data_IF_453333692751
#
_entry.id   IF_453333692751
#
_cell.length_a   1.000
_cell.length_b   1.000
_cell.length_c   1.000
_cell.angle_alpha   90.00
_cell.angle_beta   90.00
_cell.angle_gamma   90.00
#
_symmetry.space_group_name_H-M   'P 1'
#
loop_
_entity.id
_entity.type
_entity.pdbx_description
1 polymer ?
#
# COMPACT_ATOMS: atom_id res chain seq x y z
N UNK A 1 -10.01 4.49 -0.70
CA UNK A 1 -9.02 3.84 -0.40
C UNK A 1 -8.80 4.84 1.04
N UNK A 2 -8.52 4.55 2.09
CA UNK A 2 -8.51 4.87 3.06
C UNK A 2 -6.59 5.08 3.77
N UNK A 3 -6.61 6.21 4.54
CA UNK A 3 -4.90 5.69 5.18
C UNK A 3 -5.12 5.52 6.32
N UNK A 4 -4.34 4.25 6.77
CA UNK A 4 -4.49 3.34 8.01
C UNK A 4 -3.38 3.96 9.05
N UNK A 5 -3.02 5.06 9.80
CA UNK A 5 -1.99 5.28 10.74
C UNK A 5 -1.94 4.44 12.24
N UNK A 6 -2.97 3.76 12.53
CA UNK A 6 -3.08 3.31 13.69
C UNK A 6 -3.96 2.35 13.70
N UNK A 7 -3.65 1.17 14.01
CA UNK A 7 -4.29 -0.20 13.81
C UNK A 7 -5.87 0.09 14.79
N UNK A 8 -6.49 1.62 15.38
CA UNK A 8 -7.65 1.83 15.55
C UNK A 8 -8.66 2.12 14.88
N UNK A 9 -7.45 2.67 13.83
CA UNK A 9 -8.04 2.91 12.31
C UNK A 9 -8.50 2.09 11.04
N UNK A 10 -8.03 0.70 11.22
CA UNK A 10 -8.88 -0.08 10.85
C UNK A 10 -10.81 -0.25 11.42
N UNK A 11 -10.66 -0.87 12.81
CA UNK A 11 -11.51 -0.65 13.79
C UNK A 11 -12.76 0.16 12.82
N UNK A 12 -12.45 1.43 13.22
CA UNK A 12 -13.89 2.72 12.99
C UNK A 12 -13.91 2.04 11.27
N UNK A 13 -13.23 2.05 10.26
CA UNK A 13 -13.22 1.47 8.64
C UNK A 13 -14.47 0.73 8.75
N UNK A 14 -14.34 -0.52 9.62
CA UNK A 14 -15.25 -1.68 9.92
C UNK A 14 -16.51 -1.00 10.19
N UNK A 15 -16.85 -0.31 11.41
CA UNK A 15 -17.51 0.46 11.88
C UNK A 15 -18.81 1.51 10.83
N UNK A 16 -18.14 2.01 9.90
CA UNK A 16 -18.12 3.11 8.79
C UNK A 16 -18.96 1.74 7.76
N UNK A 17 -18.24 0.65 7.49
CA UNK A 17 -18.58 -0.28 6.73
C UNK A 17 -20.24 -1.15 7.29
N UNK A 18 -20.42 -1.13 8.56
CA UNK A 18 -21.08 -1.61 8.71
C UNK A 18 -22.32 -0.78 8.77
N UNK A 19 -22.25 1.14 8.69
CA UNK A 19 -22.90 2.20 8.91
C UNK A 19 -23.48 1.73 7.03
N UNK A 20 -22.96 1.35 6.27
CA UNK A 20 -23.11 1.12 5.06
C UNK A 20 -22.29 2.57 4.17
N UNK A 21 -21.69 3.08 4.68
CA UNK A 21 -20.41 4.38 4.60
C UNK A 21 -19.67 3.72 3.88
N UNK A 22 -18.67 2.64 3.73
CA UNK A 22 -18.06 2.03 3.20
C UNK A 22 -17.97 0.74 2.28
N UNK A 23 -17.82 0.84 0.78
CA UNK A 23 -18.29 -0.22 0.06
C UNK A 23 -17.22 -1.07 0.71
N UNK A 24 -17.32 -2.49 -0.28
CA UNK A 24 -16.68 -3.92 -0.47
C UNK A 24 -16.01 -3.66 -1.80
N UNK A 25 -14.66 -4.26 -1.91
CA UNK A 25 -14.17 -4.29 -0.28
C UNK A 25 -13.46 -3.30 -0.34
N UNK A 26 -12.91 -3.29 1.24
CA UNK A 26 -12.42 -2.08 1.99
C UNK A 26 -11.21 -2.10 1.33
N UNK A 27 -10.41 -1.17 1.12
CA UNK A 27 -9.12 -0.73 0.41
C UNK A 27 -8.55 0.45 0.94
N UNK A 28 -7.02 -0.60 2.00
CA UNK A 28 -6.51 0.74 2.69
C UNK A 28 -5.09 0.76 2.28
N UNK A 29 -4.33 2.19 2.47
CA UNK A 29 -2.94 2.00 2.99
C UNK A 29 -2.10 1.54 4.34
N UNK A 30 -1.75 0.94 4.27
CA UNK A 30 -0.92 0.52 5.80
C UNK A 30 0.11 1.90 5.95
N UNK A 31 -0.10 3.15 6.63
CA UNK A 31 1.20 3.93 6.79
C UNK A 31 1.90 3.72 8.02
N UNK A 32 3.83 3.79 7.16
CA UNK A 32 4.22 2.99 8.41
C UNK A 32 5.02 4.29 8.59
N UNK A 33 6.15 4.71 9.46
CA UNK A 33 7.13 5.81 9.81
C UNK A 33 8.34 5.03 10.22
N UNK A 34 9.71 5.57 9.80
CA UNK A 34 11.21 5.21 10.27
C UNK A 34 11.37 5.91 11.62
N UNK A 35 10.23 6.87 12.21
CA UNK A 35 10.62 7.00 13.59
C UNK A 35 9.07 7.57 13.97
N UNK A 36 8.84 8.70 15.15
CA UNK A 36 7.73 9.07 15.45
C UNK A 36 7.34 9.97 13.85
N UNK A 37 5.84 10.25 14.23
CA UNK A 37 4.95 10.24 14.98
C UNK A 37 3.65 9.16 15.27
N UNK A 38 3.95 8.00 14.41
CA UNK A 38 2.78 7.39 14.03
C UNK A 38 3.22 6.65 13.62
N UNK A 39 2.26 5.27 13.71
CA UNK A 39 2.08 4.14 12.91
C UNK A 39 3.05 3.04 13.38
N UNK A 40 3.06 1.73 13.80
CA UNK A 40 3.91 0.94 14.10
C UNK A 40 5.41 1.38 12.95
N UNK A 41 6.49 0.23 13.55
CA UNK A 41 7.47 0.11 13.19
C UNK A 41 7.70 -0.70 12.31
N UNK A 42 8.30 -0.35 11.24
CA UNK A 42 8.65 -0.84 9.96
C UNK A 42 9.07 -2.32 10.03
N UNK A 43 8.36 -3.20 9.73
CA UNK A 43 8.48 -4.81 9.45
C UNK A 43 7.35 -5.67 9.67
N UNK A 44 7.63 -6.92 9.63
CA UNK A 44 6.57 -7.98 10.21
C UNK A 44 5.77 -7.72 11.17
N UNK A 45 6.24 -7.35 12.58
CA UNK A 45 5.32 -7.04 13.62
C UNK A 45 4.65 -5.83 13.64
N UNK A 46 4.96 -4.90 12.90
CA UNK A 46 4.15 -3.37 12.48
C UNK A 46 3.01 -4.05 11.56
N UNK A 47 3.66 -4.64 10.18
CA UNK A 47 2.40 -4.83 9.41
C UNK A 47 1.25 -6.28 10.29
N UNK A 48 1.59 -7.13 10.63
CA UNK A 48 0.99 -7.99 11.63
C UNK A 48 -0.18 -6.95 12.58
N UNK A 49 0.69 -6.15 13.06
CA UNK A 49 -0.57 -5.53 14.40
C UNK A 49 -1.36 -4.64 13.63
N UNK A 50 -1.23 -3.91 12.34
CA UNK A 50 -2.73 -3.67 11.41
C UNK A 50 -3.45 -4.72 11.22
N UNK A 51 -3.22 -6.33 10.38
CA UNK A 51 -3.87 -7.39 10.36
C UNK A 51 -4.51 -7.95 11.82
N UNK A 52 -3.94 -8.02 12.33
CA UNK A 52 -4.33 -7.82 13.81
C UNK A 52 -5.81 -7.14 14.14
N UNK A 53 -6.13 -6.08 13.76
CA UNK A 53 -7.13 -4.68 14.52
C UNK A 53 -8.40 -5.42 13.38
N UNK A 54 -8.30 -5.89 12.36
CA UNK A 54 -9.17 -6.65 11.89
C UNK A 54 -10.42 -6.96 12.42
N UNK A 55 -11.90 -6.81 12.65
CA UNK A 55 -12.43 -7.23 13.79
C UNK A 55 -12.81 -8.49 13.36
N UNK A 56 -13.25 -9.60 14.10
CA UNK A 56 -13.53 -11.28 13.86
C UNK A 56 -14.93 -11.14 13.27
N UNK A 57 -15.06 -11.92 12.27
CA UNK A 57 -16.10 -12.02 11.40
C UNK A 57 -16.18 -10.89 9.77
N UNK A 58 -15.02 -10.08 10.08
CA UNK A 58 -14.60 -9.40 8.94
C UNK A 58 -14.17 -9.97 8.48
N UNK A 59 -14.32 -10.04 6.53
CA UNK A 59 -13.52 -9.66 5.38
C UNK A 59 -11.67 -9.58 5.43
N UNK A 60 -10.99 -9.95 5.56
CA UNK A 60 -9.57 -9.17 5.36
C UNK A 60 -9.71 -8.12 4.05
N UNK A 61 -9.62 -6.61 4.14
CA UNK A 61 -9.07 -6.01 3.18
C UNK A 61 -8.37 -6.02 2.18
N UNK A 62 -8.05 -5.34 1.01
CA UNK A 62 -6.73 -4.89 0.28
C UNK A 62 -6.14 -3.73 1.31
N UNK A 63 -4.98 -4.33 0.75
CA UNK A 63 -3.85 -3.22 1.53
C UNK A 63 -2.81 -3.42 0.60
N UNK A 64 -2.67 -1.89 0.52
CA UNK A 64 -1.41 -1.44 0.01
C UNK A 64 -0.22 -0.91 1.01
N UNK A 65 1.35 -1.20 1.18
CA UNK A 65 2.02 -0.83 2.42
C UNK A 65 1.86 1.03 1.63
N UNK A 66 2.58 1.67 2.36
CA UNK A 66 3.12 2.88 2.47
C UNK A 66 4.35 3.38 3.44
N UNK A 67 5.14 4.18 3.15
CA UNK A 67 6.19 4.37 4.18
C UNK A 67 6.11 5.36 4.04
N UNK A 68 6.32 6.51 5.25
CA UNK A 68 6.74 7.82 5.35
C UNK A 68 8.16 7.78 6.25
N UNK A 69 9.22 8.68 5.87
CA UNK A 69 10.34 9.23 6.64
C UNK A 69 9.56 10.58 7.78
N UNK A 70 10.47 9.89 8.78
CA UNK A 70 10.69 10.69 9.81
C UNK A 70 11.18 12.17 9.54
N UNK A 71 11.30 12.69 8.54
CA UNK A 71 11.83 14.34 8.21
C UNK A 71 10.64 15.22 7.82
N UNK A 72 10.07 15.79 8.63
CA UNK A 72 8.84 16.55 8.62
C UNK A 72 8.87 17.54 7.04
N UNK A 73 10.38 17.46 6.55
CA UNK A 73 10.13 18.27 5.99
C UNK A 73 11.16 17.44 4.47
N UNK A 74 10.93 16.27 4.59
CA UNK A 74 11.22 15.11 3.52
C UNK A 74 10.51 13.94 3.26
N UNK A 75 9.39 13.37 2.84
CA UNK A 75 8.34 12.57 2.60
C UNK A 75 8.72 11.18 2.14
N UNK A 76 10.04 11.80 2.07
CA UNK A 76 11.46 10.33 1.42
C UNK A 76 11.82 9.20 2.48
N UNK A 77 10.95 8.27 2.65
CA UNK A 77 11.02 6.66 3.04
C UNK A 77 12.62 6.37 2.94
N UNK A 78 13.12 5.94 4.29
CA UNK A 78 14.41 5.23 3.83
C UNK A 78 14.63 4.16 3.03
N UNK A 79 15.34 4.09 1.74
CA UNK A 79 15.79 3.10 0.81
C UNK A 79 15.27 1.43 1.53
N UNK A 80 16.19 1.32 2.79
CA UNK A 80 15.47 0.11 3.29
C UNK A 80 14.38 -0.34 3.92
N UNK A 81 13.67 0.58 4.74
CA UNK A 81 12.27 0.20 5.09
C UNK A 81 11.49 0.01 3.55
N UNK A 82 11.10 0.89 2.83
CA UNK A 82 10.72 1.01 1.89
C UNK A 82 10.90 -0.36 0.93
N UNK A 83 12.60 -0.74 0.75
CA UNK A 83 12.00 -2.19 0.30
C UNK A 83 11.95 -3.27 1.31
N UNK A 84 12.19 -3.22 2.06
CA UNK A 84 11.59 -4.34 3.46
C UNK A 84 10.07 -4.69 3.51
N UNK A 85 9.55 -3.39 3.39
CA UNK A 85 7.70 -3.29 3.36
C UNK A 85 7.18 -3.81 2.34
N UNK A 86 7.68 -2.87 1.12
CA UNK A 86 7.42 -3.87 0.35
C UNK A 86 7.96 -5.28 -0.50
N UNK A 87 9.04 -5.75 0.06
CA UNK A 87 8.86 -7.09 -0.20
C UNK A 87 7.97 -7.98 0.81
N UNK A 88 7.72 -7.52 2.44
CA UNK A 88 6.75 -8.03 3.24
C UNK A 88 5.09 -8.03 2.67
N UNK A 89 4.86 -6.81 1.93
CA UNK A 89 3.46 -7.15 1.49
C UNK A 89 3.24 -8.03 0.54
N UNK A 90 4.26 -8.40 -0.61
CA UNK A 90 4.53 -9.54 -1.73
C UNK A 90 4.36 -10.86 -0.92
N UNK A 91 4.92 -10.86 -0.24
CA UNK A 91 5.28 -12.34 1.07
C UNK A 91 3.88 -12.55 1.83
N UNK A 92 3.31 -11.64 2.76
CA UNK A 92 2.07 -11.44 3.02
C UNK A 92 0.43 -11.12 2.27
N UNK A 93 0.51 -11.43 1.25
CA UNK A 93 -0.65 -10.99 0.66
C UNK A 93 -1.32 -9.43 0.36
N UNK A 94 -0.45 -8.56 0.88
CA UNK A 94 -0.01 -7.12 0.54
C UNK A 94 0.22 -6.78 -1.18
N UNK A 95 -0.35 -5.40 -1.22
CA UNK A 95 0.12 -4.94 -2.20
C UNK A 95 1.36 -3.67 -2.22
N UNK A 96 2.33 -4.05 -3.31
CA UNK A 96 3.10 -3.05 -3.59
C UNK A 96 2.53 -1.67 -3.69
N UNK A 97 3.85 -0.58 -3.26
CA UNK A 97 3.45 0.52 -3.78
C UNK A 97 4.85 1.06 -3.76
N UNK A 98 5.30 1.84 -4.78
CA UNK A 98 6.24 1.88 -5.02
C UNK A 98 6.73 3.48 -5.92
N UNK A 99 7.80 4.34 -6.23
CA UNK A 99 7.39 5.43 -7.08
C UNK A 99 8.63 6.79 -6.01
N UNK A 100 9.43 7.32 -7.26
CA UNK A 100 9.83 8.34 -6.52
C UNK A 100 8.94 8.97 -5.49
N UNK A 101 7.97 9.61 -5.73
CA UNK A 101 6.95 10.45 -4.26
C UNK A 101 7.40 9.33 -3.63
N UNK A 102 7.38 8.45 -2.98
CA UNK A 102 7.46 7.97 -1.67
C UNK A 102 8.77 7.29 -1.47
N UNK A 103 10.20 7.23 -2.68
CA UNK A 103 11.40 6.96 -2.23
C UNK A 103 12.38 7.80 -3.70
N UNK A 104 12.70 8.88 -3.53
CA UNK A 104 13.00 9.82 -4.47
C UNK A 104 14.63 9.41 -4.86
N UNK A 105 15.37 8.76 -4.00
CA UNK A 105 16.49 8.43 -3.93
C UNK A 105 16.76 7.02 -3.76
N UNK A 106 17.26 5.96 -4.44
CA UNK A 106 17.64 4.62 -4.32
C UNK A 106 18.97 4.07 -4.11
N UNK A 107 19.35 3.91 -3.25
CA UNK A 107 20.91 3.59 -2.75
C UNK A 107 21.90 4.61 -3.85
N UNK A 108 21.55 6.14 -3.11
CA UNK A 108 22.15 7.12 -3.85
C UNK A 108 21.79 7.76 -5.23
N UNK A 109 21.31 6.72 -6.08
CA UNK A 109 20.95 6.91 -7.12
C UNK A 109 19.37 7.63 -7.67
N UNK A 110 18.96 7.96 -8.80
CA UNK A 110 17.43 8.32 -9.12
C UNK A 110 17.42 7.30 -9.86
N UNK A 111 16.55 6.74 -9.62
CA UNK A 111 15.86 5.38 -10.44
C UNK A 111 14.36 6.14 -10.94
N UNK A 112 14.06 5.81 -12.35
CA UNK A 112 13.17 6.37 -12.60
C UNK A 112 11.82 5.30 -11.99
N UNK A 113 10.22 5.48 -11.84
CA UNK A 113 9.24 5.17 -11.18
C UNK A 113 9.64 3.66 -12.41
N UNK A 114 9.28 3.54 -13.61
CA UNK A 114 9.73 2.68 -14.48
C UNK A 114 10.47 1.49 -13.86
N UNK A 115 11.60 1.87 -13.54
CA UNK A 115 12.75 0.83 -13.09
C UNK A 115 12.13 0.42 -11.52
N UNK A 116 11.70 1.33 -10.71
CA UNK A 116 11.50 0.99 -8.83
C UNK A 116 9.77 -0.30 -9.33
N UNK A 117 9.05 0.00 -10.18
CA UNK A 117 8.26 -0.89 -10.32
C UNK A 117 8.49 -2.08 -11.31
N UNK A 118 9.46 -1.90 -11.64
CA UNK A 118 9.96 -3.52 -12.69
C UNK A 118 11.08 -4.45 -11.83
N UNK A 119 11.63 -3.67 -10.96
CA UNK A 119 12.59 -4.40 -10.15
C UNK A 119 11.69 -5.42 -8.57
N UNK A 120 10.32 -4.49 -8.49
CA UNK A 120 9.65 -5.12 -7.72
C UNK A 120 8.26 -6.48 -8.23
N UNK A 121 8.14 -5.47 -9.60
CA UNK A 121 7.23 -6.92 -10.63
C UNK A 121 8.48 -8.02 -10.79
N UNK A 122 9.43 -7.98 -10.89
CA UNK A 122 10.21 -9.18 -11.34
C UNK A 122 10.22 -10.07 -10.05
N UNK A 123 10.67 -9.39 -8.85
CA UNK A 123 10.68 -10.07 -7.49
C UNK A 123 9.67 -10.99 -7.12
N UNK A 124 8.15 -10.33 -7.40
CA UNK A 124 7.22 -10.73 -7.38
C UNK A 124 6.96 -12.10 -8.03
N UNK A 125 7.19 -11.80 -9.21
CA UNK A 125 6.84 -13.13 -9.93
C UNK A 125 7.92 -14.49 -9.60
N UNK A 126 9.70 -13.80 -9.18
CA UNK A 126 10.23 -14.94 -8.81
C UNK A 126 9.56 -15.74 -7.66
N UNK A 127 8.78 -15.16 -6.45
CA UNK A 127 7.91 -15.13 -5.28
C UNK A 127 6.82 -16.03 -5.49
N UNK A 128 6.42 -16.64 -7.24
CA UNK A 128 5.71 -17.23 -7.56
C UNK A 128 4.52 -16.26 -7.47
N UNK A 129 4.22 -14.61 -7.38
CA UNK A 129 3.10 -14.13 -7.35
C UNK A 129 3.12 -13.14 -8.64
N UNK A 130 1.61 -13.14 -9.85
CA UNK A 130 1.75 -12.61 -10.85
C UNK A 130 1.52 -11.12 -11.10
N UNK A 131 1.49 -10.17 -12.01
CA UNK A 131 1.51 -8.79 -11.72
C UNK A 131 -0.46 -8.84 -12.43
N UNK A 132 -1.29 -8.31 -11.57
CA UNK A 132 -2.20 -7.99 -11.96
C UNK A 132 -2.07 -6.83 -12.87
N UNK A 133 -3.00 -6.73 -14.31
CA UNK A 133 -3.49 -6.10 -15.21
C UNK A 133 -4.15 -5.15 -14.72
N UNK A 134 -4.29 -3.58 -15.28
CA UNK A 134 -4.92 -2.24 -14.91
C UNK A 134 -6.81 -2.81 -14.62
N UNK A 135 -7.11 -4.14 -15.73
CA UNK A 135 -8.45 -4.84 -15.58
C UNK A 135 -8.40 -5.14 -14.81
N UNK A 136 -7.56 -6.08 -14.27
CA UNK A 136 -7.32 -7.45 -12.47
C UNK A 136 -7.68 -6.57 -11.84
N UNK A 137 -6.72 -5.01 -11.61
CA UNK A 137 -7.07 -4.66 -10.63
C UNK A 137 -7.64 -3.88 -10.01
N UNK A 138 -8.84 -3.54 -11.29
CA UNK A 138 -9.95 -3.05 -10.53
C UNK A 138 -10.92 -3.78 -10.39
N UNK A 139 -10.84 -5.02 -11.15
CA UNK A 139 -12.02 -6.25 -10.28
C UNK A 139 -11.90 -6.72 -8.75
N UNK A 140 -10.06 -6.59 -8.45
CA UNK A 140 -9.53 -6.71 -7.05
C UNK A 140 -10.00 -5.86 -6.08
N UNK A 141 -10.36 -4.46 -6.92
CA UNK A 141 -10.34 -3.49 -5.92
C UNK A 141 -11.72 -2.90 -6.34
N UNK A 142 -12.69 -3.92 -6.29
CA UNK A 142 -14.64 -3.83 -7.01
C UNK A 142 -14.77 -2.28 -7.52
N UNK A 143 -13.50 -1.52 -7.81
CA UNK A 143 -13.62 -0.32 -9.23
C UNK A 143 -14.18 -0.57 -10.65
N UNK A 144 -15.29 -0.03 -10.88
CA UNK A 144 -15.90 -0.03 -12.47
C UNK A 144 -15.16 0.14 -13.41
N UNK A 145 -15.42 -0.65 -14.47
CA UNK A 145 -14.10 -0.70 -15.51
C UNK A 145 -14.35 1.02 -16.02
N UNK A 146 -13.04 0.82 -16.74
CA UNK A 146 -12.46 1.90 -16.99
C UNK A 146 -13.65 2.50 -18.31
N UNK A 147 -13.74 4.05 -17.96
CA UNK A 147 -14.73 4.54 -19.36
C UNK A 147 -13.87 4.46 -20.57
N UNK A 148 -14.03 4.06 -21.66
CA UNK A 148 -13.46 3.79 -22.64
C UNK A 148 -13.47 5.53 -23.56
N UNK A 149 -14.03 6.14 -23.24
CA UNK A 149 -14.49 7.37 -24.09
C UNK A 149 -13.86 8.24 -22.59
N UNK A 150 -13.49 8.27 -21.44
CA UNK A 150 -12.19 9.53 -20.87
C UNK A 150 -11.50 9.06 -21.45
N UNK A 151 -10.60 10.22 -21.92
CA UNK A 151 -9.57 11.07 -22.48
C UNK A 151 -9.41 12.03 -21.59
N UNK A 152 -7.97 11.78 -20.64
CA UNK A 152 -7.46 13.14 -19.85
C UNK A 152 -7.34 14.05 -20.39
N UNK A 153 -7.70 15.65 -20.32
CA UNK A 153 -7.59 16.20 -20.70
C UNK A 153 -5.67 16.72 -21.51
N UNK A 154 -5.15 17.11 -22.41
CA UNK A 154 -3.55 17.54 -22.64
C UNK A 154 -3.42 18.56 -21.44
N UNK A 155 -2.42 18.32 -20.68
CA UNK A 155 -1.97 19.73 -20.13
C UNK A 155 -1.47 20.44 -20.84
#
# INVERSE_FOLDING_TARGET
QFGVREPGHIRHIYHYQDLGLVPDPVVVHLNFSDGPPFGPIPGVKGIQSFLDAVPPGKRPFQWFIHNFSNNFNSAASTPESHRMLNLLAIAMGGHVRTGIGDLPRWDGETLTNAQMVACFARIAREMGREIATPQEAREILGLAPRDPQFRRPNP
#
